data_IF_210192598797
#
_entry.id   IF_210192598797
#
_cell.length_a   1.000
_cell.length_b   1.000
_cell.length_c   1.000
_cell.angle_alpha   90.00
_cell.angle_beta   90.00
_cell.angle_gamma   90.00
#
_symmetry.space_group_name_H-M   'P 1'
#
loop_
_entity.id
_entity.type
_entity.pdbx_description
1 polymer ?
#
# COMPACT_ATOMS: atom_id res chain seq x y z
N UNK A 1 1.88 0.18 5.78
CA UNK A 1 2.12 -1.15 6.72
C UNK A 1 1.46 -1.62 7.55
N UNK A 2 1.54 -0.09 8.76
CA UNK A 2 1.29 -0.37 9.99
C UNK A 2 -0.69 -0.17 9.78
N UNK A 3 -0.78 0.62 9.08
CA UNK A 3 -2.96 0.50 9.14
C UNK A 3 -3.05 -0.35 8.64
N UNK A 4 -2.43 -1.19 7.68
CA UNK A 4 -2.51 -2.75 7.01
C UNK A 4 -2.72 -3.92 7.86
N UNK A 5 -1.06 -3.98 8.74
CA UNK A 5 -0.87 -5.12 9.52
C UNK A 5 -2.44 -4.69 11.01
N UNK A 6 -2.65 -3.44 11.37
CA UNK A 6 -3.57 -3.15 12.41
C UNK A 6 -4.77 -3.42 12.38
N UNK A 7 -5.46 -3.06 11.21
CA UNK A 7 -6.71 -3.15 10.28
C UNK A 7 -7.36 -5.00 10.82
N UNK A 8 -6.50 -5.65 11.12
CA UNK A 8 -6.95 -6.99 11.46
C UNK A 8 -5.87 -7.71 12.71
N UNK A 9 -4.78 -7.18 13.24
CA UNK A 9 -3.86 -7.47 14.17
C UNK A 9 -4.51 -6.78 15.56
N UNK A 10 -4.67 -5.97 15.82
CA UNK A 10 -5.04 -5.11 16.58
C UNK A 10 -6.65 -5.84 17.41
N UNK A 11 -7.27 -6.17 16.53
CA UNK A 11 -8.46 -7.29 16.47
C UNK A 11 -8.33 -8.61 17.46
N UNK A 12 -7.08 -9.37 16.65
CA UNK A 12 -6.66 -10.59 16.98
C UNK A 12 -6.10 -10.25 18.39
N UNK A 13 -4.97 -9.51 18.35
CA UNK A 13 -4.20 -9.11 19.74
C UNK A 13 -5.34 -8.72 20.95
N UNK A 14 -6.10 -8.26 20.61
CA UNK A 14 -7.15 -7.95 21.81
C UNK A 14 -8.13 -8.74 21.91
N UNK A 15 -8.49 -10.64 21.10
CA UNK A 15 -9.20 -11.44 21.40
C UNK A 15 -10.92 -10.92 21.02
N UNK A 16 -10.69 -9.54 20.27
CA UNK A 16 -12.05 -8.82 19.98
C UNK A 16 -12.65 -9.30 18.62
N UNK A 17 -11.91 -9.68 17.97
CA UNK A 17 -12.45 -10.38 16.88
C UNK A 17 -13.15 -11.78 16.64
N UNK A 18 -13.24 -12.49 17.41
CA UNK A 18 -14.14 -13.23 18.02
C UNK A 18 -15.79 -12.71 18.19
N UNK A 19 -15.94 -11.62 18.76
CA UNK A 19 -16.88 -11.04 19.50
C UNK A 19 -17.32 -10.37 17.99
N UNK A 20 -16.85 -9.97 16.79
CA UNK A 20 -17.13 -9.27 15.51
C UNK A 20 -17.46 -11.09 14.45
N UNK A 21 -16.45 -11.67 14.70
CA UNK A 21 -16.93 -12.76 14.17
C UNK A 21 -18.09 -13.28 14.57
N UNK A 22 -18.92 -13.86 15.57
CA UNK A 22 -19.90 -14.07 16.23
C UNK A 22 -21.31 -12.98 15.53
N UNK A 23 -21.48 -12.04 14.95
CA UNK A 23 -22.19 -11.80 14.31
C UNK A 23 -22.36 -12.46 12.98
N UNK A 24 -23.60 -12.20 12.75
CA UNK A 24 -24.32 -13.03 11.31
C UNK A 24 -24.00 -12.41 9.80
N UNK A 25 -22.87 -11.70 10.00
CA UNK A 25 -21.74 -11.05 9.04
C UNK A 25 -20.90 -11.91 8.31
N UNK A 26 -20.86 -12.11 6.82
CA UNK A 26 -20.59 -12.84 5.91
C UNK A 26 -18.79 -12.40 6.22
N UNK A 27 -18.10 -13.35 6.81
CA UNK A 27 -16.22 -12.95 7.03
C UNK A 27 -15.78 -12.17 5.38
N UNK A 28 -15.90 -12.42 4.68
CA UNK A 28 -15.68 -11.63 3.02
C UNK A 28 -16.15 -10.20 3.64
N UNK A 29 -17.29 -9.69 4.14
CA UNK A 29 -17.78 -8.63 4.38
C UNK A 29 -16.93 -7.57 5.43
N UNK A 30 -16.65 -7.91 6.48
CA UNK A 30 -15.55 -7.84 7.35
C UNK A 30 -14.47 -7.57 6.81
N UNK A 31 -13.74 -8.37 5.91
CA UNK A 31 -12.26 -8.41 5.54
C UNK A 31 -12.34 -6.69 4.55
N UNK A 32 -13.40 -7.21 3.69
CA UNK A 32 -13.55 -5.80 2.40
C UNK A 32 -13.46 -4.45 3.24
N UNK A 33 -14.43 -4.69 4.27
CA UNK A 33 -14.44 -3.02 5.08
C UNK A 33 -13.53 -2.78 5.68
N UNK A 34 -12.57 -3.57 6.08
CA UNK A 34 -10.61 -3.30 6.61
C UNK A 34 -10.48 -2.92 5.88
N UNK A 35 -10.27 -3.27 4.27
CA UNK A 35 -9.73 -3.01 3.06
C UNK A 35 -9.86 -1.56 2.81
N UNK A 36 -11.25 -1.73 2.81
CA UNK A 36 -11.56 -0.20 2.27
C UNK A 36 -11.53 0.91 3.40
N UNK A 37 -11.14 0.68 4.74
CA UNK A 37 -11.41 1.82 5.33
C UNK A 37 -9.94 2.18 5.56
N UNK A 38 -8.42 1.07 5.47
CA UNK A 38 -7.06 0.64 5.21
C UNK A 38 -6.99 2.12 3.69
N UNK A 39 -7.87 1.91 3.08
CA UNK A 39 -7.73 2.77 1.55
C UNK A 39 -7.92 4.15 1.92
N UNK A 40 -9.28 4.33 1.95
CA UNK A 40 -9.72 5.85 2.99
C UNK A 40 -8.71 6.54 3.65
N UNK A 41 -8.39 5.62 4.67
CA UNK A 41 -7.10 6.61 5.42
C UNK A 41 -6.18 6.66 5.13
N UNK A 42 -5.75 6.10 4.24
CA UNK A 42 -4.53 6.46 3.55
C UNK A 42 -4.65 7.66 2.18
N UNK A 43 -5.86 7.73 1.94
CA UNK A 43 -6.59 8.69 1.15
C UNK A 43 -6.23 10.16 1.29
N UNK A 44 -6.76 9.80 3.24
CA UNK A 44 -6.95 10.89 3.84
C UNK A 44 -5.71 11.66 4.35
N UNK A 45 -4.84 10.81 4.07
CA UNK A 45 -3.41 10.96 4.47
C UNK A 45 -2.90 11.87 2.79
N UNK A 46 -2.99 11.25 1.98
CA UNK A 46 -2.58 11.45 0.64
C UNK A 46 -2.94 12.79 0.13
N UNK A 47 -4.47 13.22 0.34
CA UNK A 47 -4.57 14.59 0.38
C UNK A 47 -4.36 15.27 1.24
N UNK A 48 -3.87 15.20 2.55
CA UNK A 48 -3.29 16.34 3.58
C UNK A 48 -1.93 16.19 2.79
N UNK A 49 -1.26 15.39 2.33
CA UNK A 49 0.04 15.76 1.57
C UNK A 49 0.31 16.87 0.15
N UNK A 50 -0.88 16.20 -0.52
CA UNK A 50 -1.29 17.27 -1.39
C UNK A 50 -1.68 18.29 -1.21
N UNK A 51 -2.33 18.50 -0.10
CA UNK A 51 -2.86 20.13 0.59
C UNK A 51 -1.25 20.64 0.91
N UNK A 52 -0.59 19.89 1.83
CA UNK A 52 0.84 20.70 2.16
C UNK A 52 1.46 21.03 0.64
N UNK A 53 1.85 20.42 -0.04
CA UNK A 53 2.58 20.43 -1.37
C UNK A 53 2.23 21.66 -2.35
N UNK A 54 0.73 21.81 -2.03
CA UNK A 54 0.17 22.71 -3.08
C UNK A 54 0.49 24.10 -2.39
N UNK A 55 0.35 23.94 -0.38
CA UNK A 55 0.71 25.48 -0.11
C UNK A 55 2.06 25.40 0.10
N UNK A 56 3.17 24.27 0.02
CA UNK A 56 4.43 24.78 -0.73
C UNK A 56 4.89 25.67 -1.22
N UNK A 57 4.26 25.18 -2.44
CA UNK A 57 4.16 25.81 -4.07
C UNK A 57 4.24 26.93 -4.17
N UNK A 58 3.06 27.59 -3.25
CA UNK A 58 2.67 29.00 -3.32
C UNK A 58 3.02 29.63 -2.34
N UNK A 59 4.24 29.25 -1.19
CA UNK A 59 5.28 30.04 -0.36
C UNK A 59 6.64 30.21 -1.13
N UNK A 60 7.22 29.10 -1.71
CA UNK A 60 8.36 29.25 -2.73
C UNK A 60 8.05 28.75 -3.83
N UNK A 61 9.03 29.49 -4.92
CA UNK A 61 9.05 29.77 -6.14
C UNK A 61 9.59 28.23 -6.73
N UNK A 62 8.63 27.61 -6.48
CA UNK A 62 9.05 26.00 -7.27
C UNK A 62 8.64 26.16 -8.89
N UNK A 63 9.45 25.64 -9.86
CA UNK A 63 9.23 25.52 -11.33
C UNK A 63 8.31 23.97 -11.30
N UNK A 64 7.10 24.01 -10.64
CA UNK A 64 6.67 23.14 -10.57
C UNK A 64 5.43 23.42 -11.26
N UNK A 65 4.79 22.52 -12.22
CA UNK A 65 3.08 22.37 -12.54
C UNK A 65 2.05 21.89 -11.63
N UNK A 66 1.40 23.06 -10.91
CA UNK A 66 0.49 22.50 -10.03
C UNK A 66 -0.51 21.54 -10.49
N UNK A 67 -0.58 21.47 -11.90
CA UNK A 67 -1.45 20.30 -12.32
C UNK A 67 -1.18 18.83 -12.02
N UNK A 68 0.16 19.01 -11.76
CA UNK A 68 0.84 17.43 -12.28
C UNK A 68 0.97 17.08 -10.61
N UNK A 69 0.67 17.70 -9.20
CA UNK A 69 0.99 17.65 -8.11
C UNK A 69 -0.48 16.63 -7.67
N UNK A 70 -1.43 16.74 -7.74
CA UNK A 70 -2.63 15.59 -8.01
C UNK A 70 -1.75 14.22 -8.22
N UNK A 71 -0.96 14.13 -9.93
CA UNK A 71 -0.49 13.45 -9.84
C UNK A 71 0.15 12.48 -9.44
N UNK A 72 1.08 13.02 -9.00
CA UNK A 72 2.19 12.81 -8.28
C UNK A 72 1.92 12.11 -6.75
N UNK A 73 1.46 12.64 -5.93
CA UNK A 73 0.34 12.84 -4.45
C UNK A 73 -0.58 10.82 -4.83
N UNK A 74 -1.08 10.83 -6.21
CA UNK A 74 -1.71 9.77 -6.23
C UNK A 74 -1.48 8.31 -6.93
N UNK A 75 0.47 8.88 -7.05
CA UNK A 75 1.36 7.69 -7.35
C UNK A 75 1.90 7.56 -6.00
N UNK A 76 1.94 7.91 -4.79
CA UNK A 76 2.43 7.76 -3.91
C UNK A 76 1.58 7.69 -2.77
N UNK A 77 0.02 7.63 -2.98
CA UNK A 77 -1.23 6.66 -2.22
C UNK A 77 -1.06 5.43 -2.77
N UNK A 78 -1.33 4.97 -3.99
CA UNK A 78 -0.95 3.86 -4.35
C UNK A 78 0.13 3.26 -3.88
N UNK A 79 1.52 3.79 -4.22
CA UNK A 79 2.59 2.69 -3.80
C UNK A 79 2.32 2.70 -2.04
N UNK A 80 1.88 3.69 -1.48
CA UNK A 80 1.50 3.21 0.32
C UNK A 80 0.43 2.52 0.21
N UNK A 81 -0.50 2.03 -0.33
CA UNK A 81 -1.60 1.13 -0.60
C UNK A 81 -1.16 -0.10 -1.12
N UNK A 82 -0.46 -0.25 -2.04
CA UNK A 82 0.26 -1.24 -1.99
C UNK A 82 1.12 -2.25 -1.17
N UNK A 83 1.71 -1.55 -0.34
CA UNK A 83 2.55 -2.14 0.77
C UNK A 83 1.83 -2.20 2.03
N UNK A 84 0.69 -1.62 2.10
CA UNK A 84 -0.35 -1.40 3.29
C UNK A 84 -1.47 -3.02 2.88
N UNK A 85 -1.60 -2.90 1.59
CA UNK A 85 -2.69 -4.25 1.49
C UNK A 85 -2.18 -5.42 1.14
N UNK A 86 -0.47 -5.38 0.74
CA UNK A 86 0.28 -6.42 0.91
C UNK A 86 0.27 -6.92 2.45
N UNK A 87 1.06 -5.86 3.13
CA UNK A 87 1.20 -6.31 5.11
C UNK A 87 -0.59 -6.73 5.51
N UNK A 88 -1.34 -6.25 4.71
CA UNK A 88 -2.81 -6.49 5.20
C UNK A 88 -2.81 -8.20 5.04
N UNK A 89 -2.70 -8.37 3.64
CA UNK A 89 -2.50 -9.70 3.25
C UNK A 89 -2.08 -10.68 3.86
N UNK A 90 -0.67 -10.43 4.01
CA UNK A 90 0.21 -11.19 4.96
C UNK A 90 -0.37 -11.48 6.11
N UNK A 91 -0.87 -10.35 7.15
CA UNK A 91 -1.72 -10.54 8.30
C UNK A 91 -2.83 -11.43 8.39
N UNK A 92 -3.79 -11.04 7.43
CA UNK A 92 -5.00 -12.42 7.32
C UNK A 92 -4.52 -13.51 6.92
N UNK A 93 -2.78 -14.00 6.48
CA UNK A 93 -2.89 -15.24 5.77
C UNK A 93 -1.91 -16.09 7.56
N UNK A 94 -1.86 -15.01 7.99
CA UNK A 94 -0.42 -15.52 9.26
C UNK A 94 -1.18 -15.42 10.78
N UNK A 95 -1.77 -14.26 10.85
CA UNK A 95 -2.25 -13.99 12.31
C UNK A 95 -1.41 -13.71 13.30
N UNK A 96 -0.12 -13.12 12.47
CA UNK A 96 0.39 -12.23 13.66
C UNK A 96 1.02 -10.93 13.35
N UNK A 97 0.55 -9.75 14.03
CA UNK A 97 0.71 -8.77 13.37
C UNK A 97 2.40 -8.36 13.36
N UNK A 98 2.94 -8.63 14.41
CA UNK A 98 4.67 -8.41 14.00
C UNK A 98 5.21 -8.78 12.76
N UNK A 99 5.04 -10.54 12.88
CA UNK A 99 5.46 -10.93 11.70
C UNK A 99 4.85 -10.69 10.04
N UNK A 100 3.91 -9.73 10.00
CA UNK A 100 2.85 -9.32 9.07
C UNK A 100 3.82 -7.73 8.62
N UNK A 101 4.20 -7.04 9.70
CA UNK A 101 5.12 -6.30 9.59
C UNK A 101 6.28 -6.10 9.62
N UNK A 102 6.77 -7.20 9.55
CA UNK A 102 7.97 -7.62 9.62
C UNK A 102 8.46 -7.71 7.67
N UNK A 103 7.27 -8.49 7.51
CA UNK A 103 7.21 -8.88 6.56
C UNK A 103 7.28 -8.00 4.97
N UNK A 104 6.26 -6.84 5.36
CA UNK A 104 6.17 -5.56 4.83
C UNK A 104 6.87 -4.68 4.73
N UNK A 105 7.67 -4.23 6.07
CA UNK A 105 8.85 -3.68 5.90
C UNK A 105 10.35 -4.25 5.08
N UNK A 106 10.03 -5.44 5.12
CA UNK A 106 11.59 -6.17 4.27
C UNK A 106 11.37 -6.33 3.11
N UNK A 107 9.80 -6.57 2.73
CA UNK A 107 9.83 -6.58 1.16
C UNK A 107 10.04 -5.31 0.61
N UNK A 108 9.49 -3.83 1.29
CA UNK A 108 9.41 -2.92 1.00
C UNK A 108 11.58 -2.65 1.43
N UNK A 109 11.82 -3.14 1.90
CA UNK A 109 13.45 -2.29 2.10
C UNK A 109 13.94 -2.81 0.83
N UNK A 110 13.59 -4.43 0.64
CA UNK A 110 14.92 -5.03 -0.51
C UNK A 110 13.98 -4.36 -2.08
N UNK A 111 12.85 -4.13 -2.14
CA UNK A 111 12.49 -3.73 -3.44
C UNK A 111 13.01 -2.40 -3.39
N UNK A 112 13.07 -1.44 -2.48
CA UNK A 112 13.74 -0.11 -2.75
C UNK A 112 15.22 -0.46 -2.70
N UNK A 113 16.02 -1.15 -1.62
CA UNK A 113 17.48 -0.51 -2.03
C UNK A 113 17.73 -1.58 -3.62
N UNK A 114 17.21 -2.58 -3.77
CA UNK A 114 17.23 -3.20 -5.28
C UNK A 114 16.97 -2.18 -6.27
N UNK A 115 16.03 -1.69 -6.25
CA UNK A 115 15.61 -0.62 -7.42
C UNK A 115 16.88 0.40 -7.43
N UNK A 116 17.84 1.21 -6.28
CA UNK A 116 18.43 1.91 -5.87
C UNK A 116 19.88 0.85 -7.05
N UNK A 117 20.17 -0.13 -6.56
CA UNK A 117 20.97 -1.43 -6.86
C UNK A 117 20.86 -1.28 -8.28
N UNK A 118 19.77 -1.82 -8.92
CA UNK A 118 20.05 -2.00 -10.36
C UNK A 118 20.19 -0.53 -11.14
N UNK A 119 19.84 0.47 -10.69
CA UNK A 119 19.81 2.03 -11.39
C UNK A 119 21.04 1.92 -11.18
N UNK A 120 22.07 1.78 -10.56
CA UNK A 120 23.33 2.61 -10.14
C UNK A 120 24.43 0.93 -10.79
N UNK A 121 23.94 0.10 -11.02
CA UNK A 121 24.92 -0.90 -11.61
C UNK A 121 24.46 -1.15 -13.07
N UNK A 122 23.37 -0.83 -13.47
CA UNK A 122 22.88 -1.10 -14.72
C UNK A 122 22.67 -2.55 -15.06
N UNK A 123 22.56 -3.90 -14.47
CA UNK A 123 22.05 -4.81 -14.03
C UNK A 123 21.08 -5.31 -13.73
N UNK A 124 20.87 -6.86 -14.43
CA UNK A 124 19.62 -6.97 -14.31
C UNK A 124 18.24 -6.15 -14.03
N UNK A 125 17.81 -5.61 -15.15
CA UNK A 125 17.48 -4.90 -15.76
C UNK A 125 15.64 -5.40 -15.72
N UNK A 126 16.15 -7.01 -15.95
CA UNK A 126 14.42 -7.58 -15.66
C UNK A 126 13.85 -7.70 -14.56
N UNK A 127 14.52 -7.28 -13.27
CA UNK A 127 14.65 -7.53 -11.55
C UNK A 127 13.93 -6.12 -11.54
N UNK A 128 13.73 -5.07 -12.25
CA UNK A 128 13.59 -3.34 -11.98
C UNK A 128 11.82 -3.69 -12.36
N UNK A 129 11.37 -4.94 -13.11
CA UNK A 129 10.08 -4.42 -13.56
C UNK A 129 9.04 -4.87 -12.12
N UNK A 130 9.86 -5.63 -11.19
CA UNK A 130 9.06 -5.98 -10.49
C UNK A 130 9.38 -5.29 -8.98
N UNK A 131 10.02 -4.05 -8.67
CA UNK A 131 9.79 -3.39 -7.82
C UNK A 131 9.01 -2.12 -7.75
N UNK A 132 7.83 -2.26 -7.16
CA UNK A 132 6.92 -1.00 -6.94
C UNK A 132 7.80 0.61 -7.28
N UNK A 133 8.95 0.89 -6.66
CA UNK A 133 9.74 1.71 -6.62
C UNK A 133 10.32 2.32 -8.25
N UNK A 134 10.39 1.46 -9.21
CA UNK A 134 9.91 1.63 -10.13
C UNK A 134 9.32 2.71 -10.57
N UNK A 135 7.80 2.33 -10.78
CA UNK A 135 7.16 2.80 -11.36
C UNK A 135 6.42 4.24 -10.23
N UNK A 136 7.78 4.38 -9.48
CA UNK A 136 7.18 5.63 -8.51
C UNK A 136 7.96 6.70 -9.02
N UNK A 137 7.79 7.55 -9.96
CA UNK A 137 8.78 8.56 -9.80
C UNK A 137 7.96 10.35 -10.05
N UNK A 138 7.79 10.34 -8.88
CA UNK A 138 7.55 11.82 -8.50
C UNK A 138 8.15 13.11 -9.23
N UNK A 139 9.03 12.95 -9.40
CA UNK A 139 10.13 14.33 -10.04
C UNK A 139 9.63 14.05 -11.56
N UNK A 140 9.78 12.68 -12.13
CA UNK A 140 9.20 12.71 -13.38
C UNK A 140 7.77 13.48 -13.69
N UNK A 141 6.75 12.54 -13.16
CA UNK A 141 5.77 12.85 -12.86
C UNK A 141 5.10 14.61 -12.86
N UNK A 142 5.83 15.59 -11.78
CA UNK A 142 6.00 16.78 -11.70
C UNK A 142 6.51 17.28 -12.92
N UNK A 143 7.13 17.41 -13.46
CA UNK A 143 7.79 18.01 -14.64
C UNK A 143 7.47 17.43 -16.12
N UNK A 144 6.85 16.35 -16.26
CA UNK A 144 6.17 15.40 -17.81
C UNK A 144 4.89 15.28 -17.41
N UNK A 145 4.59 14.75 -16.39
CA UNK A 145 3.02 14.74 -16.08
C UNK A 145 2.71 13.10 -15.94
N UNK A 146 1.81 12.43 -15.67
CA UNK A 146 1.76 10.99 -15.59
C UNK A 146 2.22 10.13 -16.32
N UNK A 147 2.68 9.39 -16.10
CA UNK A 147 3.39 7.75 -17.21
C UNK A 147 2.25 6.38 -16.70
N UNK A 148 1.32 6.18 -17.64
CA UNK A 148 0.50 5.63 -17.86
C UNK A 148 1.05 4.30 -17.09
N UNK A 149 1.95 3.46 -17.49
CA UNK A 149 2.20 2.28 -17.45
C UNK A 149 2.75 1.66 -15.90
N UNK A 150 2.76 2.98 -14.72
CA UNK A 150 3.08 2.24 -13.65
C UNK A 150 1.66 2.27 -12.89
N UNK A 151 0.31 2.75 -13.04
CA UNK A 151 -1.11 2.29 -12.46
C UNK A 151 -1.69 0.92 -12.46
N UNK A 152 -1.31 0.23 -13.62
CA UNK A 152 -1.21 -0.65 -14.15
C UNK A 152 -0.71 -1.78 -13.43
N UNK A 153 0.26 -1.72 -12.86
CA UNK A 153 0.88 -2.37 -11.95
C UNK A 153 0.66 -2.87 -10.30
N UNK A 154 0.18 -1.05 -10.06
CA UNK A 154 -0.14 -0.65 -8.83
C UNK A 154 -1.48 -1.59 -8.96
N UNK A 155 -2.61 -1.54 -9.50
CA UNK A 155 -3.81 -2.16 -10.00
C UNK A 155 -3.68 -3.40 -9.39
N UNK A 156 -3.08 -4.07 -10.28
CA UNK A 156 -2.70 -5.59 -10.54
C UNK A 156 -2.27 -5.98 -9.42
N UNK A 157 -1.20 -5.74 -8.75
CA UNK A 157 -0.76 -5.75 -7.41
C UNK A 157 -1.85 -6.03 -5.81
N UNK A 158 -2.78 -4.77 -6.19
CA UNK A 158 -3.70 -4.73 -5.14
C UNK A 158 -4.61 -5.33 -5.38
N UNK A 159 -5.31 -5.89 -6.65
CA UNK A 159 -6.21 -6.55 -7.24
C UNK A 159 -5.51 -8.26 -6.44
N UNK A 160 -4.46 -8.66 -6.45
CA UNK A 160 -3.66 -9.84 -6.33
C UNK A 160 -3.92 -9.96 -4.82
N UNK A 161 -3.62 -8.62 -4.18
CA UNK A 161 -3.19 -8.78 -2.39
C UNK A 161 -4.68 -9.15 -1.60
N UNK A 162 -6.11 -8.23 -2.14
CA UNK A 162 -7.33 -8.34 -1.95
C UNK A 162 -7.52 -9.94 -1.94
N UNK A 163 -7.46 -10.83 -3.16
CA UNK A 163 -7.21 -11.58 -3.54
C UNK A 163 -7.03 -12.77 -2.58
N UNK A 164 -5.81 -12.50 -2.24
CA UNK A 164 -4.47 -13.47 -0.83
C UNK A 164 -5.45 -13.18 0.37
N UNK A 165 -5.58 -12.06 0.65
CA UNK A 165 -6.38 -11.52 2.40
C UNK A 165 -7.77 -12.07 2.13
N UNK A 166 -8.58 -12.16 1.21
CA UNK A 166 -10.01 -13.47 1.01
C UNK A 166 -9.79 -13.94 1.24
N UNK A 167 -8.78 -15.07 0.71
CA UNK A 167 -8.87 -16.52 0.43
C UNK A 167 -8.20 -16.82 1.86
N UNK A 168 -6.43 -15.95 2.26
CA UNK A 168 -6.46 -16.53 3.37
C UNK A 168 -6.94 -16.65 4.66
N UNK A 169 -7.95 -15.10 4.67
CA UNK A 169 -8.81 -15.19 6.03
C UNK A 169 -9.96 -16.34 5.57
N UNK A 170 -10.73 -16.67 4.75
CA UNK A 170 -11.13 -18.16 5.02
C UNK A 170 -10.74 -19.33 5.06
N UNK A 171 -9.72 -19.70 4.70
CA UNK A 171 -8.73 -20.67 4.86
C UNK A 171 -8.23 -21.00 6.38
N UNK A 172 -7.82 -20.00 6.61
CA UNK A 172 -7.52 -19.97 8.51
C UNK A 172 -8.72 -20.31 9.13
N UNK A 173 -8.86 -21.26 9.89
CA UNK A 173 -9.39 -21.85 10.91
C UNK A 173 -9.33 -20.83 11.80
N UNK A 174 -9.77 -19.86 11.82
CA UNK A 174 -9.84 -18.88 12.88
C UNK A 174 -10.49 -19.85 14.38
N UNK A 175 -9.53 -20.93 14.92
CA UNK A 175 -10.47 -21.63 15.68
C UNK A 175 -10.44 -21.40 17.35
N UNK A 176 -11.57 -21.12 17.55
CA UNK A 176 -12.46 -20.61 18.60
C UNK A 176 -11.40 -21.39 19.66
#
# INVERSE_FOLDING_TARGET
MLAGASALGDEEEHGTLDLVLATPTPRAHIIGAKMIAVTLYLAGISVGVWFGTFLGTLLADFDVDLVNVPFATMAGWLLSLTFALFTFSMQALIGNKQIALGLGAGVAFVTYFGNVLIDLSGKFEMARYLSPFHYYTPHEILLSGPANSGYLFFLVTIVLCVGIALLGFQYRDVQT
#
